data_IF_012931355456
#
_entry.id   IF_012931355456
#
_cell.length_a   1.000
_cell.length_b   1.000
_cell.length_c   1.000
_cell.angle_alpha   90.00
_cell.angle_beta   90.00
_cell.angle_gamma   90.00
#
_symmetry.space_group_name_H-M   'P 1'
#
loop_
_entity.id
_entity.type
_entity.pdbx_description
1 polymer ?
#
# COMPACT_ATOMS: atom_id res chain seq x y z
N UNK A 1 9.81 1.92 -10.51
CA UNK A 1 9.83 3.13 -11.42
C UNK A 1 10.16 2.70 -12.90
N UNK A 2 9.02 3.42 -13.59
CA UNK A 2 8.95 3.41 -14.72
C UNK A 2 9.96 4.38 -16.12
N UNK A 3 10.73 5.38 -15.39
CA UNK A 3 11.44 6.42 -15.63
C UNK A 3 12.56 5.48 -15.98
N UNK A 4 13.28 4.39 -14.95
CA UNK A 4 14.77 3.86 -15.24
C UNK A 4 14.06 2.23 -15.24
N UNK A 5 12.45 2.16 -15.78
CA UNK A 5 12.33 0.58 -15.99
C UNK A 5 13.02 -0.58 -14.94
N UNK A 6 12.93 -0.51 -13.40
CA UNK A 6 13.55 -1.03 -12.75
C UNK A 6 12.19 -1.64 -11.75
N UNK A 7 12.30 -2.72 -11.39
CA UNK A 7 11.15 -3.08 -10.33
C UNK A 7 12.11 -3.05 -9.01
N UNK A 8 11.53 -3.18 -7.87
CA UNK A 8 12.31 -3.35 -6.76
C UNK A 8 11.36 -3.83 -5.66
N UNK A 9 11.86 -4.70 -4.69
CA UNK A 9 10.58 -5.34 -3.94
C UNK A 9 11.34 -4.42 -2.56
N UNK A 10 10.34 -4.27 -2.11
CA UNK A 10 10.98 -3.64 -0.33
C UNK A 10 9.74 -4.48 0.63
N UNK A 11 10.58 -4.67 1.88
CA UNK A 11 9.79 -5.26 2.51
C UNK A 11 9.46 -3.90 3.49
N UNK A 12 8.15 -3.89 4.37
CA UNK A 12 8.04 -3.35 5.34
C UNK A 12 7.05 -3.98 6.40
N UNK A 13 7.67 -3.44 7.86
CA UNK A 13 6.70 -3.90 8.93
C UNK A 13 5.38 -3.22 8.86
N UNK A 14 4.09 -3.67 9.08
CA UNK A 14 2.91 -2.93 9.75
C UNK A 14 3.29 -2.54 10.52
N UNK A 15 3.09 -1.10 11.08
CA UNK A 15 3.26 0.11 11.70
C UNK A 15 4.59 0.83 11.49
N UNK A 16 5.16 0.48 10.57
CA UNK A 16 6.22 0.93 10.14
C UNK A 16 6.52 2.07 8.84
N UNK A 17 7.75 2.32 8.20
CA UNK A 17 7.72 3.36 7.19
C UNK A 17 8.99 3.18 5.73
N UNK A 18 8.64 3.39 4.98
CA UNK A 18 9.83 2.40 4.10
C UNK A 18 10.17 3.67 3.37
N UNK A 19 11.19 4.41 3.02
CA UNK A 19 11.39 4.77 1.86
C UNK A 19 11.77 4.64 0.82
N UNK A 20 11.34 5.43 -0.11
CA UNK A 20 11.48 4.61 -1.69
C UNK A 20 12.80 5.04 -2.09
N UNK A 21 13.73 3.90 -2.43
CA UNK A 21 15.36 4.61 -3.06
C UNK A 21 15.29 5.55 -4.35
N UNK A 22 16.15 6.55 -3.91
CA UNK A 22 16.30 7.46 -5.46
C UNK A 22 14.85 8.75 -5.39
N UNK A 23 14.46 8.66 -4.39
CA UNK A 23 13.16 9.28 -4.50
C UNK A 23 12.82 10.09 -2.92
N UNK A 24 12.08 11.07 -2.55
CA UNK A 24 11.52 11.40 -1.62
C UNK A 24 10.04 11.28 -1.07
N UNK A 25 9.67 10.51 -1.79
CA UNK A 25 8.28 9.34 -1.54
C UNK A 25 8.42 8.42 -0.03
N UNK A 26 8.09 8.70 0.75
CA UNK A 26 7.88 7.75 2.09
C UNK A 26 6.88 6.88 2.23
N UNK A 27 6.83 5.52 2.18
CA UNK A 27 5.85 4.64 2.63
C UNK A 27 5.41 4.24 3.84
N UNK A 28 4.55 4.76 4.27
CA UNK A 28 4.03 4.19 5.73
C UNK A 28 2.92 3.17 5.72
N UNK A 29 3.42 2.56 6.40
CA UNK A 29 2.30 0.91 6.30
C UNK A 29 1.26 1.20 7.65
N UNK A 30 0.50 0.76 7.51
CA UNK A 30 -0.98 0.96 8.02
C UNK A 30 -1.54 -0.60 8.38
N UNK A 31 -2.45 -0.78 8.65
CA UNK A 31 -3.16 -1.93 8.95
C UNK A 31 -3.19 -2.73 7.76
N UNK A 32 -2.87 -4.36 8.39
CA UNK A 32 -2.73 -5.25 7.25
C UNK A 32 -3.89 -5.95 7.24
N UNK A 33 -4.73 -6.18 6.64
CA UNK A 33 -6.12 -7.68 6.33
C UNK A 33 -6.05 -8.52 5.77
N UNK A 34 -6.39 -9.11 6.09
CA UNK A 34 -5.94 -10.69 5.01
C UNK A 34 -7.30 -10.87 4.12
N UNK A 35 -8.28 -10.66 4.83
CA UNK A 35 -9.87 -10.71 4.37
C UNK A 35 -10.36 -9.30 4.02
N UNK A 36 -9.75 -8.52 3.47
CA UNK A 36 -10.70 -7.43 3.67
C UNK A 36 -11.78 -7.31 2.72
N UNK A 37 -12.78 -7.04 4.08
CA UNK A 37 -13.95 -6.11 3.86
C UNK A 37 -13.97 -4.81 3.84
N UNK A 38 -15.20 -3.95 3.04
CA UNK A 38 -15.59 -2.69 3.22
C UNK A 38 -16.97 -3.12 3.43
N UNK A 39 -18.03 -2.36 4.81
CA UNK A 39 -19.08 -2.57 4.89
C UNK A 39 -19.37 -1.10 5.10
N UNK A 40 -19.96 -0.64 4.00
CA UNK A 40 -20.68 0.79 4.14
C UNK A 40 -19.16 1.41 4.37
N UNK A 41 -18.65 2.41 5.33
CA UNK A 41 -17.65 3.52 6.04
C UNK A 41 -17.27 2.47 7.09
N UNK A 42 -16.95 1.17 7.41
CA UNK A 42 -16.57 0.43 7.91
C UNK A 42 -15.39 -0.32 7.05
N UNK A 43 -14.22 -0.31 7.26
CA UNK A 43 -13.35 -1.16 7.09
C UNK A 43 -12.66 -2.09 7.45
N UNK A 44 -12.75 -3.87 7.35
CA UNK A 44 -12.48 -4.29 8.67
C UNK A 44 -11.74 -5.72 7.49
N UNK A 45 -11.26 -7.24 8.25
CA UNK A 45 -10.82 -8.14 7.86
C UNK A 45 -12.25 -8.83 8.24
N UNK A 46 -12.93 -9.84 7.28
CA UNK A 46 -14.33 -10.72 7.33
C UNK A 46 -13.71 -11.72 8.35
N UNK A 47 -12.04 -12.77 8.08
CA UNK A 47 -11.11 -14.02 8.80
C UNK A 47 -9.51 -13.59 8.31
N UNK A 48 -9.25 -14.51 8.88
CA UNK A 48 -7.91 -14.40 9.26
C UNK A 48 -7.28 -14.97 8.24
N UNK A 49 -8.24 -15.38 7.03
CA UNK A 49 -7.84 -16.35 6.20
C UNK A 49 -7.24 -15.60 4.56
N UNK A 50 -5.94 -15.58 3.67
CA UNK A 50 -5.82 -15.04 2.77
C UNK A 50 -6.52 -14.91 2.01
N UNK A 51 -7.99 -14.67 1.88
CA UNK A 51 -9.04 -14.30 0.43
C UNK A 51 -8.63 -13.29 0.08
N UNK A 52 -8.27 -12.25 0.49
CA UNK A 52 -8.39 -10.82 -0.17
C UNK A 52 -7.59 -9.61 0.78
N UNK A 53 -6.11 -10.34 0.93
CA UNK A 53 -5.08 -9.82 1.37
C UNK A 53 -4.74 -8.23 0.85
N UNK A 54 -5.09 -7.20 1.67
CA UNK A 54 -4.71 -5.53 1.56
C UNK A 54 -3.73 -5.38 2.84
N UNK A 55 -3.14 -4.32 2.51
CA UNK A 55 -2.36 -3.36 3.48
C UNK A 55 -3.05 -2.11 3.27
N UNK A 56 -3.46 -0.83 4.36
CA UNK A 56 -3.59 0.34 4.22
C UNK A 56 -1.97 1.07 4.37
N UNK A 57 -1.92 1.99 3.46
CA UNK A 57 -0.96 2.82 3.45
C UNK A 57 -1.13 4.20 3.37
N UNK A 58 0.18 4.59 3.31
CA UNK A 58 -0.13 6.33 3.33
C UNK A 58 1.38 6.74 2.48
N UNK A 59 1.49 7.22 1.68
CA UNK A 59 2.03 7.40 0.94
C UNK A 59 2.04 9.43 0.60
N UNK A 60 4.02 9.92 1.25
CA UNK A 60 4.58 11.07 1.36
C UNK A 60 5.46 11.57 0.60
N UNK A 61 5.32 12.56 -0.35
CA UNK A 61 6.20 13.46 -0.91
C UNK A 61 6.98 14.41 -0.66
N UNK A 62 7.90 14.48 -0.36
CA UNK A 62 8.22 15.96 0.53
C UNK A 62 7.73 16.48 1.70
N UNK A 63 6.70 15.74 2.51
CA UNK A 63 6.27 15.52 3.31
C UNK A 63 4.79 15.97 3.02
N UNK A 64 4.07 16.32 2.14
CA UNK A 64 2.96 16.01 1.76
C UNK A 64 1.97 14.47 1.71
N UNK A 65 1.14 14.27 2.44
CA UNK A 65 0.45 13.64 1.59
C UNK A 65 0.01 13.17 0.32
N UNK A 66 0.35 12.34 0.03
CA UNK A 66 0.18 12.03 -2.07
C UNK A 66 -1.27 11.08 -2.26
N UNK A 67 -1.39 10.30 -1.35
CA UNK A 67 -2.25 9.19 -1.03
C UNK A 67 -2.55 8.66 0.35
N UNK A 68 -3.49 7.96 1.05
CA UNK A 68 -4.48 8.39 -0.76
C UNK A 68 -5.06 9.25 -0.49
N UNK A 69 -6.11 10.05 -1.53
CA UNK A 69 -6.54 11.11 -1.98
C UNK A 69 -7.64 11.67 -1.06
N UNK A 70 -7.82 10.84 -0.29
CA UNK A 70 -9.09 10.88 0.83
C UNK A 70 -8.76 9.61 1.92
N UNK A 71 -9.60 10.18 3.09
CA UNK A 71 -9.05 9.32 4.18
C UNK A 71 -7.92 8.92 5.21
N UNK A 72 -7.46 8.25 5.71
CA UNK A 72 -6.17 7.81 6.44
C UNK A 72 -5.52 6.99 5.58
N UNK A 73 -6.03 5.96 4.93
CA UNK A 73 -5.13 4.84 4.54
C UNK A 73 -5.76 4.48 2.95
N UNK A 74 -4.90 4.42 2.27
CA UNK A 74 -4.75 4.04 0.71
C UNK A 74 -4.76 2.35 0.75
N UNK A 75 -5.90 1.66 0.19
CA UNK A 75 -5.84 0.22 0.44
C UNK A 75 -5.31 -0.52 -1.05
N UNK A 76 -3.96 -0.99 -0.69
CA UNK A 76 -3.62 -1.78 -2.04
C UNK A 76 -4.03 -3.66 -1.47
N UNK A 77 -4.43 -3.82 -3.08
CA UNK A 77 -5.04 -4.86 -2.45
C UNK A 77 -4.14 -6.05 -3.66
N UNK A 78 -3.56 -7.30 -3.08
CA UNK A 78 -2.51 -7.63 -3.52
C UNK A 78 -3.24 -8.84 -4.77
N UNK A 79 -4.89 -9.26 -4.59
CA UNK A 79 -5.07 -9.46 -5.34
C UNK A 79 -5.56 -8.46 -6.96
N UNK A 80 -5.92 -7.26 -6.53
CA UNK A 80 -6.37 -6.25 -7.74
C UNK A 80 -5.52 -5.49 -7.44
N UNK A 81 -4.47 -5.53 -7.86
CA UNK A 81 -3.37 -4.07 -7.59
C UNK A 81 -3.79 -2.60 -8.54
N UNK A 82 -4.64 -3.39 -9.10
CA UNK A 82 -5.47 -2.02 -10.32
C UNK A 82 -6.80 -1.09 -9.67
N UNK A 83 -7.18 -1.86 -8.27
CA UNK A 83 -7.65 -0.86 -7.74
C UNK A 83 -7.13 0.29 -6.83
N UNK A 84 -7.59 1.11 -7.31
CA UNK A 84 -7.27 2.95 -6.11
C UNK A 84 -5.57 2.46 -6.37
N UNK A 85 -5.28 2.63 -7.80
CA UNK A 85 -3.43 2.69 -7.62
C UNK A 85 -3.11 4.09 -7.33
N UNK A 86 -1.74 3.90 -6.56
CA UNK A 86 -1.00 4.92 -6.55
C UNK A 86 -0.88 5.74 -8.06
N UNK A 87 -1.26 6.93 -8.16
CA UNK A 87 -1.12 7.53 -9.33
C UNK A 87 0.37 8.38 -8.79
N UNK A 88 1.74 8.11 -9.56
CA UNK A 88 2.50 8.93 -10.08
C UNK A 88 3.29 8.92 -11.03
N UNK A 89 3.62 9.65 -11.53
CA UNK A 89 4.24 9.88 -13.26
C UNK A 89 5.29 8.64 -12.94
N UNK A 90 6.55 8.67 -12.24
CA UNK A 90 7.52 8.43 -11.78
C UNK A 90 7.48 6.70 -11.36
N UNK A 91 6.52 6.63 -10.45
CA UNK A 91 6.82 4.95 -9.27
C UNK A 91 5.34 5.22 -9.11
N UNK A 92 4.84 3.18 -9.38
CA UNK A 92 3.88 2.20 -8.78
C UNK A 92 4.29 1.84 -7.94
N UNK A 93 3.43 1.68 -7.11
CA UNK A 93 3.15 0.94 -5.79
C UNK A 93 2.31 -0.37 -5.74
N UNK A 94 2.56 -1.69 -5.65
CA UNK A 94 2.09 -2.49 -5.58
C UNK A 94 1.84 -3.62 -4.73
N UNK A 95 0.94 -4.02 -3.84
CA UNK A 95 0.93 -4.90 -3.07
C UNK A 95 1.45 -6.50 -3.57
N UNK A 96 2.85 -7.23 -3.22
CA UNK A 96 2.91 -9.02 -3.77
C UNK A 96 2.31 -9.82 -3.05
N UNK A 97 2.77 -9.68 -1.78
CA UNK A 97 1.95 -10.53 -0.86
C UNK A 97 2.22 -10.41 0.75
N UNK A 98 1.68 -10.60 1.56
CA UNK A 98 1.89 -10.44 3.06
C UNK A 98 3.14 -11.57 3.72
N UNK A 99 3.68 -11.46 4.08
CA UNK A 99 5.38 -11.98 4.62
C UNK A 99 4.42 -12.69 6.12
N UNK A 100 4.51 -13.89 6.43
CA UNK A 100 4.42 -14.53 7.38
C UNK A 100 5.57 -14.46 8.84
N UNK A 101 5.92 -13.50 9.47
CA UNK A 101 6.79 -13.72 10.51
C UNK A 101 6.61 -15.23 11.62
#
# INVERSE_FOLDING_TARGET
>A
DRKQNKQQELTANIGGEVKIPDSNLIVKVGPFLPDFKMNGAVITSASNDLNNPSVGVAIFENSAQVFPSSGKWGWLYARYPEIHPFQHDRFGLKLKEGIKK
#
